data_IF_022322368117
#
_entry.id   IF_022322368117
#
_cell.length_a   1.000
_cell.length_b   1.000
_cell.length_c   1.000
_cell.angle_alpha   90.00
_cell.angle_beta   90.00
_cell.angle_gamma   90.00
#
_symmetry.space_group_name_H-M   'P 1'
#
loop_
_entity.id
_entity.type
_entity.pdbx_description
1 polymer ?
#
# COMPACT_ATOMS: atom_id res chain seq x y z
N UNK A 1 -25.59 7.55 7.58
CA UNK A 1 -25.44 8.60 7.04
C UNK A 1 -26.97 9.59 6.63
N UNK A 2 -26.84 10.21 5.72
CA UNK A 2 -27.87 10.60 5.11
C UNK A 2 -27.62 10.73 3.73
N UNK A 3 -28.63 11.31 2.94
CA UNK A 3 -28.91 11.17 1.02
C UNK A 3 -27.05 11.80 0.27
N UNK A 4 -26.83 12.61 0.94
CA UNK A 4 -25.63 13.37 0.25
C UNK A 4 -24.53 12.79 0.69
N UNK A 5 -24.49 12.38 2.27
CA UNK A 5 -23.16 11.93 2.30
C UNK A 5 -23.15 10.59 1.80
N UNK A 6 -24.09 9.84 1.62
CA UNK A 6 -23.71 8.24 0.81
C UNK A 6 -23.53 9.21 -0.64
N UNK A 7 -24.14 9.94 -1.86
CA UNK A 7 -24.53 9.81 -2.79
C UNK A 7 -22.77 10.89 -2.61
N UNK A 8 -21.53 11.23 -1.57
CA UNK A 8 -20.20 11.60 -1.60
C UNK A 8 -19.46 10.58 -1.27
N UNK A 9 -19.98 9.50 -0.57
CA UNK A 9 -19.20 8.35 -0.60
C UNK A 9 -19.09 6.79 -1.85
N UNK A 10 -20.52 7.06 -1.98
CA UNK A 10 -20.79 6.48 -3.61
C UNK A 10 -19.94 6.92 -4.68
N UNK A 11 -19.94 7.99 -4.77
CA UNK A 11 -18.97 9.28 -5.93
C UNK A 11 -17.40 8.94 -5.42
N UNK A 12 -16.78 8.53 -4.58
CA UNK A 12 -15.72 8.09 -3.98
C UNK A 12 -15.48 6.31 -4.34
N UNK A 13 -16.30 5.63 -4.45
CA UNK A 13 -16.22 4.03 -4.60
C UNK A 13 -16.68 4.32 -6.28
N UNK A 14 -16.91 4.90 -6.86
CA UNK A 14 -17.40 5.29 -8.39
C UNK A 14 -15.95 5.75 -8.99
N UNK A 15 -15.43 6.58 -8.35
CA UNK A 15 -14.26 6.89 -8.66
C UNK A 15 -12.75 6.47 -8.86
N UNK A 16 -13.07 4.93 -8.04
CA UNK A 16 -11.63 3.77 -7.97
C UNK A 16 -12.49 2.71 -9.59
N UNK A 17 -13.48 2.82 -9.75
CA UNK A 17 -13.70 2.12 -11.44
C UNK A 17 -13.22 3.17 -12.58
N UNK A 18 -13.47 4.75 -12.05
CA UNK A 18 -13.16 5.66 -12.93
C UNK A 18 -11.85 5.83 -13.35
N UNK A 19 -11.22 5.46 -12.11
CA UNK A 19 -9.48 5.99 -12.42
C UNK A 19 -8.56 4.37 -12.59
N UNK A 20 -9.30 3.46 -12.61
CA UNK A 20 -9.10 2.12 -13.03
C UNK A 20 -8.03 1.59 -12.01
N UNK A 21 -8.60 1.99 -10.81
CA UNK A 21 -8.06 1.60 -9.76
C UNK A 21 -7.53 -0.23 -9.74
N UNK A 22 -8.46 -1.00 -9.77
CA UNK A 22 -8.03 -2.55 -9.96
C UNK A 22 -6.76 -2.98 -11.04
N UNK A 23 -7.06 -2.18 -12.22
CA UNK A 23 -6.05 -2.36 -13.16
C UNK A 23 -4.96 -1.99 -12.85
N UNK A 24 -4.38 -0.46 -12.21
CA UNK A 24 -3.00 -0.12 -12.06
C UNK A 24 -2.65 -1.02 -11.12
N UNK A 25 -3.56 -1.05 -10.03
CA UNK A 25 -2.99 -2.63 -8.87
C UNK A 25 -2.42 -3.33 -9.03
N UNK A 26 -3.14 -4.72 -10.34
CA UNK A 26 -2.73 -5.64 -10.59
C UNK A 26 -1.61 -5.39 -11.21
N UNK A 27 -1.22 -4.37 -12.54
CA UNK A 27 -0.14 -3.54 -12.95
C UNK A 27 0.93 -3.55 -12.51
N UNK A 28 0.64 -3.15 -11.18
CA UNK A 28 2.05 -3.16 -10.32
C UNK A 28 2.41 -4.38 -9.66
N UNK A 29 1.53 -4.77 -9.07
CA UNK A 29 1.73 -5.95 -8.37
C UNK A 29 2.12 -7.72 -9.99
N UNK A 30 1.93 -7.54 -11.14
CA UNK A 30 2.83 -8.27 -11.79
C UNK A 30 3.91 -8.00 -12.49
N UNK A 31 4.31 -6.80 -12.34
CA UNK A 31 5.66 -6.12 -12.62
C UNK A 31 6.39 -6.50 -11.59
N UNK A 32 6.26 -6.23 -9.88
CA UNK A 32 7.02 -6.70 -8.88
C UNK A 32 7.17 -8.41 -9.02
N UNK A 33 5.90 -8.80 -9.14
CA UNK A 33 6.35 -9.88 -9.34
C UNK A 33 7.11 -10.65 -10.06
N UNK A 34 7.13 -10.30 -11.44
CA UNK A 34 8.24 -10.65 -12.53
C UNK A 34 9.33 -10.29 -12.10
N UNK A 35 9.78 -9.02 -11.71
CA UNK A 35 10.81 -8.71 -11.07
C UNK A 35 11.38 -9.71 -9.94
N UNK A 36 10.68 -9.98 -9.14
CA UNK A 36 11.05 -10.73 -8.00
C UNK A 36 11.29 -12.17 -8.39
N UNK A 37 10.63 -12.80 -9.50
CA UNK A 37 11.09 -13.68 -9.99
C UNK A 37 11.95 -14.21 -11.03
N UNK A 38 12.50 -12.94 -11.76
CA UNK A 38 13.40 -12.59 -12.05
C UNK A 38 14.99 -12.43 -11.45
N UNK A 39 14.95 -12.05 -9.88
CA UNK A 39 15.72 -11.91 -9.25
C UNK A 39 16.23 -13.41 -8.27
N UNK A 40 14.65 -13.82 -8.38
CA UNK A 40 15.27 -15.35 -7.13
C UNK A 40 15.63 -16.31 -8.12
N UNK A 41 15.54 -16.71 -9.11
CA UNK A 41 15.92 -16.92 -10.62
C UNK A 41 17.12 -16.85 -10.81
N UNK A 42 18.02 -15.33 -10.79
CA UNK A 42 19.49 -15.06 -11.02
C UNK A 42 19.83 -15.62 -9.86
N UNK A 43 19.45 -14.74 -8.81
CA UNK A 43 20.05 -15.73 -7.34
C UNK A 43 20.45 -17.18 -7.46
N UNK A 44 19.40 -17.88 -7.48
CA UNK A 44 19.42 -19.67 -7.73
C UNK A 44 20.31 -19.89 -8.69
N UNK A 45 20.32 -19.10 -9.97
CA UNK A 45 21.55 -19.43 -10.99
C UNK A 45 22.85 -19.48 -10.78
N UNK A 46 22.67 -18.18 -9.57
CA UNK A 46 24.72 -18.19 -9.49
C UNK A 46 24.78 -19.13 -8.48
N UNK A 47 24.04 -19.20 -7.06
CA UNK A 47 24.08 -20.55 -6.44
C UNK A 47 24.29 -21.68 -6.73
N UNK A 48 23.45 -22.32 -7.92
CA UNK A 48 23.58 -23.71 -7.60
C UNK A 48 23.90 -24.10 -9.21
N UNK A 49 24.81 -22.53 -10.24
CA UNK A 49 25.83 -22.73 -11.17
C UNK A 49 27.45 -22.35 -10.05
N UNK A 50 27.38 -21.89 -9.16
CA UNK A 50 28.05 -21.99 -8.04
C UNK A 50 29.58 -21.71 -8.48
N UNK A 51 30.23 -20.74 -8.89
CA UNK A 51 31.86 -20.88 -8.33
C UNK A 51 32.48 -21.85 -9.55
N UNK A 52 31.98 -21.94 -10.27
CA UNK A 52 33.00 -22.97 -11.50
C UNK A 52 33.45 -21.77 -12.30
N UNK A 53 33.66 -20.12 -12.15
CA UNK A 53 34.86 -19.57 -12.39
C UNK A 53 35.56 -19.33 -11.81
N UNK A 54 35.73 -20.48 -10.53
CA UNK A 54 37.23 -20.74 -9.98
C UNK A 54 37.64 -21.59 -10.62
N UNK A 55 38.42 -21.30 -11.99
CA UNK A 55 39.52 -21.69 -12.54
C UNK A 55 40.62 -21.71 -11.89
N UNK A 56 41.12 -22.92 -11.52
CA UNK A 56 42.29 -23.32 -10.48
C UNK A 56 43.78 -22.43 -10.33
N UNK A 57 43.62 -21.72 -9.41
CA UNK A 57 44.69 -20.77 -8.79
C UNK A 57 44.03 -20.09 -7.69
N UNK A 58 43.16 -19.31 -7.90
CA UNK A 58 43.42 -18.09 -6.39
C UNK A 58 42.30 -18.31 -5.24
N UNK A 59 43.27 -18.69 -4.11
CA UNK A 59 43.20 -19.20 -2.92
C UNK A 59 43.48 -17.25 -2.36
N UNK A 60 42.68 -16.41 -2.25
CA UNK A 60 42.03 -15.27 -1.79
C UNK A 60 40.24 -15.01 -1.15
N UNK A 61 39.76 -14.94 -2.43
CA UNK A 61 38.59 -14.26 -2.15
C UNK A 61 37.56 -15.00 -1.84
N UNK A 62 37.37 -14.64 -0.11
CA UNK A 62 36.18 -14.91 0.28
C UNK A 62 35.28 -13.63 0.32
N UNK A 63 35.50 -12.64 -0.28
CA UNK A 63 34.11 -11.45 -0.10
C UNK A 63 34.03 -11.35 -2.12
N UNK A 64 33.17 -12.17 -2.37
CA UNK A 64 32.42 -12.28 -3.58
C UNK A 64 31.26 -10.63 -2.97
N UNK A 65 31.85 -9.71 -3.74
CA UNK A 65 30.55 -8.25 -3.22
C UNK A 65 30.13 -8.84 -4.14
N UNK A 66 29.03 -9.23 -5.23
CA UNK A 66 28.07 -9.30 -6.08
C UNK A 66 27.20 -10.20 -5.50
N UNK A 67 27.89 -11.36 -4.06
CA UNK A 67 27.09 -12.87 -3.30
C UNK A 67 26.19 -11.29 -2.42
N UNK A 68 26.74 -10.11 -1.75
CA UNK A 68 26.85 -9.48 -0.76
C UNK A 68 25.45 -8.59 -0.96
N UNK A 69 26.31 -7.93 -2.20
CA UNK A 69 24.70 -7.08 -2.56
C UNK A 69 23.57 -8.06 -3.14
N UNK A 70 23.97 -8.78 -3.99
CA UNK A 70 22.21 -10.29 -3.90
C UNK A 70 21.29 -9.98 -3.02
N UNK A 71 22.34 -10.69 -1.47
CA UNK A 71 21.81 -11.30 -0.28
C UNK A 71 20.85 -9.59 0.48
N UNK A 72 21.39 -8.39 -0.17
CA UNK A 72 21.17 -7.16 0.32
C UNK A 72 19.33 -6.97 -0.46
N UNK A 73 19.54 -6.81 -1.19
CA UNK A 73 18.55 -7.03 -2.62
C UNK A 73 17.68 -8.12 -2.12
N UNK A 74 17.66 -8.94 -1.75
CA UNK A 74 16.80 -10.51 -1.48
C UNK A 74 16.29 -9.98 -0.16
N UNK A 75 16.79 -9.59 0.91
CA UNK A 75 16.19 -8.92 1.60
C UNK A 75 15.31 -7.64 2.34
N UNK A 76 15.77 -6.13 1.46
CA UNK A 76 15.12 -5.29 1.05
C UNK A 76 14.34 -5.27 -0.04
N UNK A 77 13.94 -6.14 -0.96
CA UNK A 77 13.30 -6.09 -2.08
C UNK A 77 11.82 -6.12 -1.74
N UNK A 78 11.47 -7.01 -0.70
CA UNK A 78 9.89 -7.06 -0.55
C UNK A 78 9.51 -5.97 0.52
N UNK A 79 10.48 -5.47 1.38
CA UNK A 79 10.13 -4.19 2.12
C UNK A 79 9.74 -2.93 1.19
N UNK A 80 10.98 -2.83 0.07
CA UNK A 80 10.75 -1.60 -0.97
C UNK A 80 9.56 -1.87 -1.42
N UNK A 81 9.09 -2.87 -2.13
CA UNK A 81 7.73 -3.85 -2.65
C UNK A 81 6.62 -3.22 -2.02
N UNK A 82 6.82 -3.29 -0.57
CA UNK A 82 5.19 -2.90 -0.27
C UNK A 82 4.98 -1.42 0.39
N UNK A 83 6.16 -0.85 0.04
CA UNK A 83 6.55 0.52 0.62
C UNK A 83 6.01 1.49 -0.72
N UNK A 84 6.18 0.59 -1.57
CA UNK A 84 6.09 1.30 -2.90
C UNK A 84 4.67 0.88 -3.49
N UNK A 85 3.64 -0.05 -2.90
CA UNK A 85 2.13 -0.30 -2.60
C UNK A 85 1.83 0.57 -2.00
N UNK A 86 1.80 0.78 -0.65
CA UNK A 86 1.31 1.82 0.33
C UNK A 86 1.39 2.93 -0.28
N UNK A 87 2.26 3.41 -0.94
CA UNK A 87 2.51 5.01 -1.46
C UNK A 87 1.52 5.22 -2.49
N UNK A 88 1.57 4.17 -3.28
CA UNK A 88 0.56 4.20 -4.08
C UNK A 88 -0.97 4.34 -4.23
N UNK A 89 -1.58 3.18 -3.21
CA UNK A 89 -2.39 3.08 -2.30
C UNK A 89 -3.05 4.65 -1.97
N UNK A 90 -2.28 5.34 -1.05
CA UNK A 90 -2.33 6.34 -0.62
C UNK A 90 -2.75 7.62 -1.47
N UNK A 91 -1.86 7.18 -2.49
CA UNK A 91 -2.29 8.65 -3.60
C UNK A 91 -3.42 8.46 -4.28
N UNK A 92 -4.19 7.18 -4.52
CA UNK A 92 -5.27 6.93 -5.57
C UNK A 92 -6.33 7.09 -4.35
N UNK A 93 -6.41 7.50 -3.11
CA UNK A 93 -7.28 7.36 -2.47
C UNK A 93 -7.90 8.80 -2.72
N UNK A 94 -6.93 9.66 -2.44
CA UNK A 94 -6.63 11.48 -2.63
C UNK A 94 -7.28 11.81 -3.64
N UNK A 95 -6.60 10.91 -4.63
CA UNK A 95 -7.30 10.92 -6.40
C UNK A 95 -8.53 10.29 -6.46
N UNK A 96 -9.30 9.75 -5.54
CA UNK A 96 -10.83 9.32 -5.73
C UNK A 96 -11.48 10.33 -4.51
N UNK A 97 -11.21 10.53 -3.44
CA UNK A 97 -11.80 12.22 -3.28
C UNK A 97 -12.17 13.47 -3.67
N UNK A 98 -10.83 14.02 -4.86
CA UNK A 98 -11.13 14.29 -5.44
C UNK A 98 -12.00 14.86 -6.83
N UNK A 99 -12.04 12.86 -7.09
CA UNK A 99 -12.98 12.40 -8.29
C UNK A 99 -14.02 12.61 -7.83
N UNK A 100 -14.54 12.00 -6.19
CA UNK A 100 -15.78 12.25 -5.99
C UNK A 100 -16.39 13.70 -5.85
N UNK A 101 -15.34 14.87 -5.26
CA UNK A 101 -15.96 15.94 -5.21
C UNK A 101 -16.39 16.51 -6.57
N UNK A 102 -15.49 16.14 -7.89
CA UNK A 102 -15.68 17.13 -9.07
C UNK A 102 -17.15 15.82 -9.44
N UNK A 103 -17.46 15.13 -8.91
CA UNK A 103 -18.66 14.15 -9.56
C UNK A 103 -20.08 14.80 -8.68
N UNK A 104 -19.57 14.64 -7.40
CA UNK A 104 -21.34 15.04 -7.20
C UNK A 104 -21.03 16.96 -6.81
N UNK A 105 -20.23 17.54 -6.97
CA UNK A 105 -20.32 19.01 -7.33
C UNK A 105 -20.43 19.58 -5.51
N UNK A 106 -20.35 18.69 -4.96
CA UNK A 106 -20.84 19.31 -3.31
C UNK A 106 -19.61 18.60 -2.15
N UNK A 107 -18.33 19.01 -2.24
CA UNK A 107 -17.74 18.54 -1.00
C UNK A 107 -17.99 18.35 0.38
N UNK A 108 -18.96 19.01 0.73
CA UNK A 108 -19.71 19.00 2.50
C UNK A 108 -20.09 17.88 2.36
N UNK A 109 -20.61 16.88 1.58
CA UNK A 109 -21.14 15.86 1.73
C UNK A 109 -20.16 15.08 2.00
N UNK A 110 -18.61 15.14 1.09
CA UNK A 110 -18.00 13.77 1.52
C UNK A 110 -17.40 14.08 2.92
N UNK A 111 -17.19 15.22 3.28
CA UNK A 111 -16.49 15.79 4.78
C UNK A 111 -17.47 15.40 5.45
N UNK A 112 -18.69 15.53 5.60
CA UNK A 112 -19.84 15.20 6.31
C UNK A 112 -19.59 13.03 6.81
N UNK A 113 -19.70 12.87 5.98
CA UNK A 113 -19.29 11.30 5.73
C UNK A 113 -17.77 10.86 6.62
N UNK A 114 -17.05 12.02 6.21
CA UNK A 114 -15.56 11.07 6.79
C UNK A 114 -15.69 11.79 8.46
N UNK A 115 -16.61 12.78 8.74
CA UNK A 115 -16.49 13.18 10.16
C UNK A 115 -17.44 12.04 11.33
N UNK A 116 -18.28 11.78 10.16
CA UNK A 116 -19.02 10.40 10.78
C UNK A 116 -18.54 9.94 11.16
N UNK A 117 -17.50 8.61 10.04
CA UNK A 117 -16.68 7.55 10.22
C UNK A 117 -15.66 8.01 11.32
N UNK A 118 -14.97 9.03 11.35
CA UNK A 118 -14.09 8.95 12.47
C UNK A 118 -14.75 9.38 13.53
N UNK A 119 -15.53 9.52 13.88
CA UNK A 119 -16.59 9.67 15.36
C UNK A 119 -16.70 8.53 15.61
N UNK A 120 -17.31 7.49 14.87
CA UNK A 120 -17.42 6.14 14.88
C UNK A 120 -16.40 5.63 15.54
N UNK A 121 -17.46 4.84 17.03
CA UNK A 121 -16.50 4.02 17.88
C UNK A 121 -16.61 2.57 18.20
N UNK A 122 -17.56 1.81 17.01
CA UNK A 122 -17.74 0.51 17.40
C UNK A 122 -16.65 -0.12 17.06
N UNK A 123 -16.23 -0.88 17.94
CA UNK A 123 -15.33 -1.87 18.35
C UNK A 123 -15.39 -3.23 17.22
N UNK A 124 -14.66 -3.28 16.56
CA UNK A 124 -14.34 -4.50 15.26
C UNK A 124 -13.72 -5.75 16.15
N UNK A 125 -15.24 -7.26 16.28
CA UNK A 125 -14.52 -7.86 17.00
C UNK A 125 -13.52 -8.77 16.74
N UNK A 126 -14.18 -9.12 15.14
CA UNK A 126 -12.80 -9.76 14.20
C UNK A 126 -12.47 -9.02 12.94
N UNK A 127 -11.87 -8.51 12.90
CA UNK A 127 -11.04 -8.02 11.96
C UNK A 127 -9.82 -8.60 11.48
N UNK A 128 -9.83 -8.50 10.00
CA UNK A 128 -8.43 -9.76 9.40
C UNK A 128 -7.83 -8.39 8.60
N UNK A 129 -6.67 -8.74 8.31
CA UNK A 129 -5.63 -8.22 7.13
C UNK A 129 -6.30 -8.51 5.81
N UNK A 130 -6.86 -9.24 5.62
CA UNK A 130 -7.25 -10.30 4.68
C UNK A 130 -8.82 -9.27 4.29
N UNK A 131 -9.17 -9.16 4.50
CA UNK A 131 -10.89 -8.54 4.95
C UNK A 131 -10.40 -6.56 4.99
N UNK A 132 -9.26 -6.14 4.90
CA UNK A 132 -9.24 -4.65 5.38
C UNK A 132 -9.58 -3.84 4.21
N UNK A 133 -9.66 -4.55 3.03
CA UNK A 133 -9.99 -3.75 2.27
C UNK A 133 -11.36 -3.59 1.77
N UNK A 134 -12.03 -4.61 1.96
CA UNK A 134 -13.65 -4.17 2.16
C UNK A 134 -14.32 -3.07 2.88
N UNK A 135 -13.39 -2.65 4.00
CA UNK A 135 -13.84 -1.39 5.18
C UNK A 135 -13.71 -0.04 4.14
N UNK A 136 -14.40 0.71 4.56
CA UNK A 136 -14.53 2.10 4.21
C UNK A 136 -13.62 3.25 5.02
N UNK A 137 -13.30 2.61 6.59
CA UNK A 137 -12.00 2.61 6.94
C UNK A 137 -11.47 1.70 7.71
N UNK A 138 -10.14 1.82 7.90
CA UNK A 138 -9.38 0.85 8.59
C UNK A 138 -9.45 0.32 9.65
N UNK A 139 -9.95 -1.18 9.30
CA UNK A 139 -10.67 -2.03 10.91
C UNK A 139 -9.77 -1.71 12.02
N UNK A 140 -8.40 -1.60 11.95
CA UNK A 140 -7.65 -2.08 12.98
C UNK A 140 -7.15 -0.53 13.57
N UNK A 141 -7.59 0.57 13.04
CA UNK A 141 -7.25 2.35 13.69
C UNK A 141 -7.56 2.22 14.92
N UNK A 142 -7.94 1.40 15.57
CA UNK A 142 -8.74 1.69 16.89
C UNK A 142 -7.92 0.95 17.46
N UNK A 143 -6.97 -0.16 17.20
CA UNK A 143 -6.08 -0.51 18.06
C UNK A 143 -5.08 0.41 18.66
N UNK A 144 -5.19 0.78 19.99
CA UNK A 144 -4.35 1.98 20.53
C UNK A 144 -2.34 0.86 20.49
N UNK A 145 -2.10 0.71 19.50
CA UNK A 145 -0.56 0.25 19.77
C UNK A 145 0.38 1.24 19.89
N UNK A 146 0.08 1.57 21.18
CA UNK A 146 1.24 2.99 21.77
C UNK A 146 2.97 2.46 21.82
N UNK A 147 3.10 1.77 21.06
CA UNK A 147 4.52 1.49 20.84
C UNK A 147 5.05 1.32 19.11
N UNK A 148 6.42 0.62 19.33
CA UNK A 148 7.13 0.62 18.19
C UNK A 148 7.10 -0.33 17.08
N UNK A 149 5.70 -0.53 17.21
CA UNK A 149 4.72 -1.35 15.53
C UNK A 149 4.05 0.18 15.24
N UNK A 150 3.74 1.02 16.18
CA UNK A 150 2.77 2.21 14.56
C UNK A 150 3.52 2.51 14.04
N UNK A 151 4.74 2.83 13.71
CA UNK A 151 5.51 3.03 13.18
C UNK A 151 5.56 2.13 11.56
N UNK A 152 5.51 0.73 11.76
CA UNK A 152 5.73 -0.08 11.07
C UNK A 152 3.79 -0.66 10.35
N UNK A 153 2.86 -0.20 11.16
CA UNK A 153 1.75 0.08 10.96
C UNK A 153 1.66 1.22 9.98
N UNK A 154 1.67 2.44 10.41
CA UNK A 154 2.07 3.28 9.33
C UNK A 154 2.50 2.96 7.79
N UNK A 155 3.43 2.13 7.93
CA UNK A 155 3.48 2.14 6.71
C UNK A 155 2.66 1.00 5.68
N UNK A 156 1.93 -0.20 6.32
CA UNK A 156 1.49 -0.58 5.79
C UNK A 156 -0.01 -0.11 5.61
N UNK A 157 -0.54 0.91 6.07
CA UNK A 157 -1.69 1.30 6.26
C UNK A 157 -2.18 1.81 4.41
N UNK A 158 -3.39 1.03 3.90
CA UNK A 158 -3.41 0.93 2.74
C UNK A 158 -4.59 2.31 2.49
N UNK A 159 -4.80 3.82 3.78
CA UNK A 159 -5.65 4.42 3.65
C UNK A 159 -5.07 5.25 4.03
N UNK A 160 -4.48 6.74 3.62
CA UNK A 160 -4.62 7.73 4.13
C UNK A 160 -5.14 8.19 5.49
N UNK A 161 -4.81 8.68 6.75
CA UNK A 161 -5.44 9.24 7.63
C UNK A 161 -6.85 9.95 7.19
N UNK A 162 -7.87 9.70 8.04
CA UNK A 162 -9.49 10.38 7.90
C UNK A 162 -8.85 12.24 8.05
N UNK A 163 -8.03 12.53 9.01
CA UNK A 163 -8.27 13.84 8.98
C UNK A 163 -7.26 14.83 7.69
N UNK A 164 -6.21 13.92 7.58
CA UNK A 164 -5.70 14.92 6.55
C UNK A 164 -6.71 14.60 4.90
N UNK A 165 -7.46 13.50 4.86
CA UNK A 165 -8.56 13.60 4.07
C UNK A 165 -9.71 14.88 3.72
N UNK A 166 -10.14 14.81 4.92
CA UNK A 166 -10.96 16.23 5.84
C UNK A 166 -10.37 17.30 5.06
N UNK A 167 -9.17 17.47 5.81
CA UNK A 167 -8.12 18.97 5.63
C UNK A 167 -8.26 18.88 4.09
N UNK A 168 -7.84 18.17 2.92
CA UNK A 168 -7.31 18.30 2.40
C UNK A 168 -8.98 18.62 1.40
N UNK A 169 -9.76 18.03 1.35
CA UNK A 169 -11.33 18.70 0.73
C UNK A 169 -12.46 19.82 1.89
N UNK A 170 -11.24 20.04 2.47
CA UNK A 170 -11.66 21.40 2.95
C UNK A 170 -10.79 22.45 2.58
N UNK A 171 -10.15 22.70 1.85
CA UNK A 171 -9.17 23.32 0.76
C UNK A 171 -9.74 23.95 -0.29
N UNK A 172 -10.71 22.39 -1.02
CA UNK A 172 -11.17 22.77 -2.51
C UNK A 172 -12.60 23.82 -2.02
#
# INVERSE_FOLDING_TARGET
MNRVELEGVVAHELSHIKNYDILVSTLAVTLVGTIAIVTDLTLRMMWWNGGRVARSGDRNDRNNPLALIGLVLLLFAPILAKIMQASVSRRRETLADVSAVRMTRYPPGLISALEKLQADNTVTHSASMATAHLWIEQPMSGVKDAGRLGMWHKLFNTHPPLAERIALLREM
#
